data_IF_111196447396
#
_entry.id   IF_111196447396
#
_cell.length_a   1.000
_cell.length_b   1.000
_cell.length_c   1.000
_cell.angle_alpha   90.00
_cell.angle_beta   90.00
_cell.angle_gamma   90.00
#
_symmetry.space_group_name_H-M   'P 1'
#
loop_
_entity.id
_entity.type
_entity.pdbx_description
1 polymer ?
#
# COMPACT_ATOMS: atom_id res chain seq x y z
N UNK A 1 -18.46 6.50 44.59
CA UNK A 1 -17.50 6.45 43.35
C UNK A 1 -17.20 4.96 42.89
N UNK A 2 -17.36 4.59 42.12
CA UNK A 2 -17.64 2.70 41.54
C UNK A 2 -15.98 3.23 40.32
N UNK A 3 -14.90 2.87 40.67
CA UNK A 3 -13.98 2.29 39.67
C UNK A 3 -14.39 1.49 38.58
N UNK A 4 -14.13 2.12 37.21
CA UNK A 4 -14.16 1.30 36.12
C UNK A 4 -12.48 0.26 36.20
N UNK A 5 -12.81 -1.20 36.36
CA UNK A 5 -12.20 -1.63 35.82
C UNK A 5 -11.95 -1.61 34.73
N UNK A 6 -10.68 -2.08 33.24
CA UNK A 6 -10.24 -1.78 32.09
C UNK A 6 -9.92 -3.33 31.71
N UNK A 7 -10.18 -4.06 32.80
CA UNK A 7 -9.64 -5.56 32.46
C UNK A 7 -10.67 -6.64 31.67
N UNK A 8 -11.68 -6.64 31.17
CA UNK A 8 -12.51 -6.66 30.88
C UNK A 8 -12.33 -6.78 29.50
N UNK A 9 -11.39 -6.46 28.48
CA UNK A 9 -11.05 -6.03 27.02
C UNK A 9 -10.27 -7.46 26.62
N UNK A 10 -11.60 -8.52 26.64
CA UNK A 10 -11.36 -9.68 25.80
C UNK A 10 -10.52 -9.48 23.86
N UNK A 11 -9.05 -9.48 23.98
CA UNK A 11 -8.47 -8.94 22.65
C UNK A 11 -8.68 -10.52 22.17
N UNK A 12 -9.61 -10.62 21.15
CA UNK A 12 -9.51 -11.89 20.68
C UNK A 12 -8.10 -11.95 19.39
N UNK A 13 -7.17 -12.45 19.63
CA UNK A 13 -6.12 -12.58 18.99
C UNK A 13 -6.69 -12.24 17.29
N UNK A 14 -6.14 -11.16 16.21
CA UNK A 14 -6.55 -11.26 15.13
C UNK A 14 -5.79 -12.81 14.13
N UNK A 15 -6.62 -13.67 13.18
CA UNK A 15 -5.71 -14.51 12.76
C UNK A 15 -4.44 -13.66 11.96
N UNK A 16 -3.49 -14.46 12.29
CA UNK A 16 -2.13 -14.40 11.76
C UNK A 16 -2.18 -14.40 10.00
N UNK A 17 -3.08 -14.80 9.37
CA UNK A 17 -3.52 -14.43 7.60
C UNK A 17 -2.87 -13.12 7.46
N UNK A 18 -1.79 -12.97 7.03
CA UNK A 18 -1.60 -11.73 6.18
C UNK A 18 -2.59 -11.53 5.53
N UNK A 19 -2.63 -10.12 5.29
CA UNK A 19 -4.39 -10.12 4.72
C UNK A 19 -4.53 -10.20 2.79
N UNK A 20 -3.03 -9.94 2.35
CA UNK A 20 -2.61 -9.49 1.15
C UNK A 20 -1.93 -10.49 0.38
N UNK A 21 -1.71 -11.58 0.71
CA UNK A 21 -0.83 -12.61 -0.38
C UNK A 21 -1.76 -12.85 -1.00
N UNK A 22 -2.16 -12.33 -1.91
CA UNK A 22 -2.60 -13.20 -3.54
C UNK A 22 -2.10 -14.09 -4.03
N UNK A 23 -1.93 -15.30 -4.00
CA UNK A 23 -0.91 -16.59 -4.99
C UNK A 23 -0.99 -16.06 -6.15
N UNK A 24 0.38 -15.87 -6.62
CA UNK A 24 0.09 -14.75 -8.31
C UNK A 24 0.11 -16.35 -9.17
N UNK A 25 0.43 -17.48 -8.41
CA UNK A 25 0.44 -18.49 -9.31
C UNK A 25 -0.07 -19.56 -9.23
N UNK A 26 -1.66 -19.59 -8.87
CA UNK A 26 -2.65 -21.05 -9.05
C UNK A 26 -3.53 -20.74 -10.26
N UNK A 27 -2.90 -20.72 -10.90
CA UNK A 27 -3.91 -21.43 -12.36
C UNK A 27 -4.90 -20.92 -13.14
N UNK A 28 -5.77 -19.93 -12.51
CA UNK A 28 -7.49 -19.84 -12.45
C UNK A 28 -7.79 -18.31 -13.11
N UNK A 29 -6.85 -17.72 -13.68
CA UNK A 29 -7.41 -16.76 -13.98
C UNK A 29 -6.23 -16.24 -15.04
N UNK A 30 -6.39 -15.13 -16.13
CA UNK A 30 -5.55 -14.61 -16.74
C UNK A 30 -4.37 -13.93 -16.27
N UNK A 31 -3.54 -14.54 -16.15
CA UNK A 31 -2.01 -14.10 -15.72
C UNK A 31 -2.19 -12.48 -16.05
N UNK A 32 -1.41 -11.77 -15.23
CA UNK A 32 -0.58 -10.32 -15.33
C UNK A 32 -0.29 -10.57 -16.59
N UNK A 33 -0.24 -9.33 -17.11
CA UNK A 33 0.49 -9.20 -18.92
C UNK A 33 2.20 -8.87 -17.90
N UNK A 34 2.79 -9.53 -19.07
CA UNK A 34 4.76 -9.48 -18.65
C UNK A 34 4.87 -8.23 -19.31
N UNK A 35 5.15 -6.66 -18.61
CA UNK A 35 5.37 -5.47 -19.02
C UNK A 35 6.13 -5.17 -17.77
N UNK A 36 7.10 -4.80 -18.67
CA UNK A 36 8.08 -3.67 -17.84
C UNK A 36 7.97 -2.68 -16.96
N UNK A 37 8.46 -2.95 -15.99
CA UNK A 37 7.95 -1.48 -14.88
C UNK A 37 8.56 -0.36 -15.91
N UNK A 38 7.66 0.89 -15.42
CA UNK A 38 8.42 2.09 -15.89
C UNK A 38 9.63 2.77 -15.28
N UNK A 39 10.09 3.11 -15.69
CA UNK A 39 11.80 3.48 -15.34
C UNK A 39 11.45 4.57 -13.94
N UNK A 40 11.84 4.29 -13.32
CA UNK A 40 11.85 5.15 -11.71
C UNK A 40 13.06 6.85 -12.09
N UNK A 41 13.20 6.69 -13.11
CA UNK A 41 14.94 7.64 -12.82
C UNK A 41 13.97 8.73 -13.78
N UNK A 42 13.70 10.12 -13.04
CA UNK A 42 13.19 11.31 -13.45
C UNK A 42 11.81 11.60 -13.44
N UNK A 43 11.49 10.73 -12.57
CA UNK A 43 9.49 10.56 -12.62
C UNK A 43 8.98 12.18 -12.30
N UNK A 44 9.72 13.01 -11.35
CA UNK A 44 9.27 14.31 -10.94
C UNK A 44 9.43 15.42 -12.02
N UNK A 45 10.22 15.06 -13.04
CA UNK A 45 10.26 15.69 -14.18
C UNK A 45 9.17 15.30 -15.11
N UNK A 46 9.07 14.69 -15.33
CA UNK A 46 7.87 13.54 -15.99
C UNK A 46 6.43 14.21 -15.29
N UNK A 47 6.26 14.17 -14.00
CA UNK A 47 5.17 14.34 -13.20
C UNK A 47 5.36 16.20 -13.76
N UNK A 48 6.20 16.48 -13.60
CA UNK A 48 6.29 18.26 -13.85
C UNK A 48 5.66 18.66 -15.07
N UNK A 49 5.82 17.93 -15.92
CA UNK A 49 5.47 18.23 -17.31
C UNK A 49 4.03 18.23 -17.14
N UNK A 50 4.11 16.73 -16.83
CA UNK A 50 2.25 16.86 -17.00
C UNK A 50 1.21 17.10 -15.86
N UNK A 51 1.96 16.68 -15.07
CA UNK A 51 1.09 17.83 -13.61
C UNK A 51 2.06 18.00 -12.66
N UNK A 52 2.04 19.21 -12.67
CA UNK A 52 3.21 19.88 -11.37
C UNK A 52 2.57 19.30 -9.45
N UNK A 53 1.03 19.47 -9.65
CA UNK A 53 0.82 19.61 -8.23
C UNK A 53 0.69 18.21 -7.54
N UNK A 54 0.86 16.94 -8.77
CA UNK A 54 1.23 15.78 -8.72
C UNK A 54 2.67 15.20 -8.50
N UNK A 55 3.46 16.19 -8.88
CA UNK A 55 5.05 15.93 -8.42
C UNK A 55 4.91 16.46 -7.13
N UNK A 56 4.68 17.72 -6.63
CA UNK A 56 4.65 18.29 -5.07
C UNK A 56 4.27 17.25 -4.21
N UNK A 57 2.99 16.49 -4.46
CA UNK A 57 2.14 15.81 -3.49
C UNK A 57 3.00 14.07 -3.46
N UNK A 58 3.77 14.01 -4.44
CA UNK A 58 4.39 12.84 -4.71
C UNK A 58 6.29 13.19 -3.95
N UNK A 59 6.42 14.20 -4.05
CA UNK A 59 7.57 14.94 -3.44
C UNK A 59 7.28 14.76 -1.83
N UNK A 60 6.31 15.02 -1.45
CA UNK A 60 6.12 15.38 -0.19
C UNK A 60 5.60 14.22 0.42
N UNK A 61 5.03 13.06 0.05
CA UNK A 61 4.43 11.79 0.37
C UNK A 61 6.09 10.22 -0.01
N UNK A 62 6.80 10.48 -0.85
CA UNK A 62 7.99 9.37 -1.25
C UNK A 62 9.13 10.11 -0.24
N UNK A 63 9.05 11.09 -0.04
CA UNK A 63 10.52 12.18 0.41
C UNK A 63 11.61 11.83 -0.51
N UNK A 64 11.45 11.59 -1.99
CA UNK A 64 12.12 11.93 -3.06
C UNK A 64 12.52 13.32 -3.59
#
# INVERSE_FOLDING_TARGET
>A
MNEIRFDDRLTRPLPTADPLRKSTDSGDGPSKPDVKRPESRGILDRMKRVDPNQAKRYRQRSGQ
#
